data_IF_636505126985
#
_entry.id   IF_636505126985
#
_cell.length_a   1.000
_cell.length_b   1.000
_cell.length_c   1.000
_cell.angle_alpha   90.00
_cell.angle_beta   90.00
_cell.angle_gamma   90.00
#
_symmetry.space_group_name_H-M   'P 1'
#
loop_
_entity.id
_entity.type
_entity.pdbx_description
1 polymer ?
#
# COMPACT_ATOMS: atom_id res chain seq x y z
N UNK A 1 -16.93 -16.79 10.17
CA UNK A 1 -15.80 -16.81 10.32
C UNK A 1 -15.50 -15.64 8.90
N UNK A 2 -15.80 -15.20 8.88
CA UNK A 2 -15.33 -13.94 7.76
C UNK A 2 -13.03 -14.45 7.12
N UNK A 3 -13.30 -15.34 6.45
CA UNK A 3 -11.61 -15.51 6.04
C UNK A 3 -11.33 -13.88 5.76
N UNK A 4 -10.43 -13.41 6.67
CA UNK A 4 -9.46 -11.96 6.13
C UNK A 4 -8.74 -12.50 5.41
N UNK A 5 -9.05 -12.67 4.21
CA UNK A 5 -7.83 -13.49 3.25
C UNK A 5 -6.34 -11.96 3.30
N UNK A 6 -4.93 -13.61 3.38
CA UNK A 6 -4.15 -12.28 3.18
C UNK A 6 -3.50 -10.81 2.33
N UNK A 7 -4.92 -10.60 1.59
CA UNK A 7 -4.89 -9.61 0.72
C UNK A 7 -5.85 -8.26 1.24
N UNK A 8 -6.65 -8.49 1.98
CA UNK A 8 -7.39 -7.94 3.29
C UNK A 8 -6.55 -6.99 4.00
N UNK A 9 -5.40 -8.01 4.71
CA UNK A 9 -4.18 -7.17 5.72
C UNK A 9 -3.74 -6.59 4.83
N UNK A 10 -2.74 -7.10 3.56
CA UNK A 10 -2.07 -5.77 2.84
C UNK A 10 -2.62 -4.73 2.37
N UNK A 11 -4.04 -4.43 1.81
CA UNK A 11 -4.72 -3.25 1.39
C UNK A 11 -4.82 -2.64 2.70
N UNK A 12 -5.28 -3.44 3.77
CA UNK A 12 -5.39 -2.33 4.79
C UNK A 12 -3.87 -1.55 5.53
N UNK A 13 -2.60 -2.92 5.56
CA UNK A 13 -1.34 -2.29 6.08
C UNK A 13 -1.32 -0.61 4.82
N UNK A 14 -1.84 -1.04 3.56
CA UNK A 14 -1.17 -0.19 2.64
C UNK A 14 -1.98 0.89 2.68
N UNK A 15 -3.18 1.27 3.29
CA UNK A 15 -4.11 2.25 3.09
C UNK A 15 -3.40 2.84 4.98
N UNK A 16 -3.08 2.45 6.20
CA UNK A 16 -2.65 2.88 6.68
C UNK A 16 -1.49 3.79 6.48
N UNK A 17 0.22 2.73 5.69
CA UNK A 17 1.12 3.77 4.98
C UNK A 17 0.71 4.93 4.26
N UNK A 18 -0.48 4.70 3.54
CA UNK A 18 -0.96 6.27 2.42
C UNK A 18 -1.63 6.99 3.28
N UNK A 19 -1.97 6.90 4.41
CA UNK A 19 -3.03 8.15 5.25
C UNK A 19 -1.61 8.32 6.05
N UNK A 20 -0.58 7.87 6.30
CA UNK A 20 0.75 8.91 6.78
C UNK A 20 0.91 10.03 6.13
N UNK A 21 0.46 9.92 4.45
CA UNK A 21 0.64 10.83 3.25
C UNK A 21 2.48 11.03 2.84
N UNK A 22 3.05 10.08 3.34
CA UNK A 22 4.43 9.67 2.99
C UNK A 22 4.37 8.63 2.12
N UNK A 23 5.22 8.69 1.20
CA UNK A 23 5.90 7.48 0.03
C UNK A 23 6.35 6.44 0.45
N UNK A 24 5.81 5.17 0.29
CA UNK A 24 6.19 4.01 0.99
C UNK A 24 6.56 3.12 0.03
N UNK A 25 7.56 1.94 0.72
CA UNK A 25 8.24 0.90 -0.16
C UNK A 25 6.87 -0.59 -0.06
N UNK A 26 7.75 -1.44 -1.01
CA UNK A 26 7.21 -2.74 -1.05
C UNK A 26 7.94 -3.59 0.23
N UNK A 27 8.74 -3.20 0.88
CA UNK A 27 9.25 -3.72 2.17
C UNK A 27 8.73 -3.46 3.30
N UNK A 28 8.05 -1.81 3.54
CA UNK A 28 7.42 -1.72 4.00
C UNK A 28 6.08 -1.84 4.85
N UNK A 29 5.34 -1.90 3.32
CA UNK A 29 4.41 -2.80 3.49
C UNK A 29 4.36 -4.29 3.75
N UNK A 30 5.21 -5.21 3.47
CA UNK A 30 5.61 -6.25 4.21
C UNK A 30 6.07 -6.68 5.87
N UNK A 31 6.74 -5.47 6.31
CA UNK A 31 6.91 -5.37 7.60
C UNK A 31 5.60 -4.72 8.05
N UNK A 32 4.43 -4.01 7.17
CA UNK A 32 3.51 -3.21 8.54
C UNK A 32 2.80 -4.49 8.50
N UNK A 33 2.73 -5.37 7.34
CA UNK A 33 1.56 -6.86 7.49
C UNK A 33 2.23 -7.61 9.15
N UNK A 34 1.63 -7.82 9.52
CA UNK A 34 2.01 -9.05 11.24
C UNK A 34 2.80 -10.13 10.79
N UNK A 35 3.07 -10.78 12.24
CA UNK A 35 4.35 -11.60 12.15
C UNK A 35 4.38 -12.82 11.25
N UNK A 36 3.24 -13.39 10.11
CA UNK A 36 3.40 -14.11 8.83
C UNK A 36 3.73 -13.22 7.88
N UNK A 37 4.70 -13.15 7.47
CA UNK A 37 5.11 -12.12 6.14
C UNK A 37 4.39 -12.88 4.80
N UNK A 38 3.44 -11.73 4.41
CA UNK A 38 2.60 -12.53 3.04
C UNK A 38 4.12 -12.50 1.88
N UNK A 39 3.74 -13.69 1.10
CA UNK A 39 4.64 -13.72 -0.16
C UNK A 39 4.47 -12.70 -0.81
N UNK A 40 5.40 -11.98 -1.24
CA UNK A 40 5.81 -10.84 -2.01
C UNK A 40 5.29 -10.83 -3.04
N UNK A 41 4.85 -11.87 -3.57
CA UNK A 41 4.43 -11.41 -4.70
C UNK A 41 2.73 -11.34 -4.81
N UNK A 42 2.22 -11.90 -3.60
CA UNK A 42 0.67 -11.15 -3.04
C UNK A 42 0.98 -10.06 -2.49
N UNK A 43 1.31 -9.38 -2.19
CA UNK A 43 2.16 -8.12 -1.61
C UNK A 43 2.11 -7.44 -3.10
N UNK A 44 2.79 -7.64 -4.08
CA UNK A 44 3.12 -6.95 -5.42
C UNK A 44 1.76 -7.24 -5.89
N UNK A 45 1.33 -8.03 -6.00
CA UNK A 45 -0.51 -8.22 -6.88
C UNK A 45 -1.33 -7.49 -6.29
N UNK A 46 -1.30 -7.45 -5.03
CA UNK A 46 -2.55 -6.22 -4.02
C UNK A 46 -2.01 -4.85 -4.46
N UNK A 47 -1.11 -4.28 -4.21
CA UNK A 47 -0.03 -3.00 -4.33
C UNK A 47 -0.61 -2.53 -6.21
N UNK A 48 -0.04 -3.56 -7.53
CA UNK A 48 -0.57 -3.41 -8.42
C UNK A 48 -2.19 -3.08 -8.86
N UNK A 49 -2.82 -3.87 -7.77
CA UNK A 49 -3.96 -3.41 -8.13
C UNK A 49 -5.12 -2.91 -7.76
N UNK A 50 -4.20 -2.14 -6.64
CA UNK A 50 -4.08 -0.71 -6.04
C UNK A 50 -3.94 0.12 -6.87
N UNK A 51 -2.72 0.19 -7.68
CA UNK A 51 -2.57 1.23 -8.79
C UNK A 51 -3.46 1.23 -10.04
N UNK A 52 -3.45 0.06 -10.29
CA UNK A 52 -4.55 -0.19 -11.62
C UNK A 52 -5.61 0.90 -11.31
N UNK A 53 -6.52 0.59 -9.85
CA UNK A 53 -7.55 1.52 -9.72
C UNK A 53 -7.48 2.69 -9.02
N UNK A 54 -6.85 3.25 -9.11
CA UNK A 54 -5.73 4.68 -8.98
C UNK A 54 -5.95 4.84 -7.39
N UNK A 55 -5.82 3.96 -6.56
CA UNK A 55 -5.71 4.40 -5.00
C UNK A 55 -4.31 4.94 -5.22
N UNK A 56 -3.09 4.43 -5.64
CA UNK A 56 -1.74 4.41 -5.40
C UNK A 56 -1.30 5.13 -6.78
N UNK A 57 0.01 5.80 -6.46
CA UNK A 57 0.99 6.19 -8.09
C UNK A 57 2.03 5.42 -7.71
N UNK A 58 3.17 4.85 -8.47
CA UNK A 58 4.25 5.01 -8.56
C UNK A 58 5.27 6.14 -9.07
N UNK A 59 5.80 5.93 -7.74
CA UNK A 59 7.38 6.78 -8.00
C UNK A 59 8.53 6.13 -7.81
N UNK A 60 9.71 6.91 -9.18
CA UNK A 60 10.87 6.69 -8.96
C UNK A 60 11.96 7.14 -7.82
N UNK A 61 12.05 7.02 -6.72
CA UNK A 61 12.90 7.76 -5.70
C UNK A 61 14.33 8.52 -6.74
N UNK A 62 14.36 9.44 -6.67
CA UNK A 62 15.68 9.63 -8.05
C UNK A 62 16.63 9.71 -6.56
N UNK A 63 17.09 9.72 -5.65
CA UNK A 63 18.21 9.38 -4.88
C UNK A 63 18.90 7.95 -5.16
N UNK A 64 17.97 7.26 -4.72
CA UNK A 64 18.69 5.32 -4.91
C UNK A 64 17.97 4.38 -6.41
N UNK A 65 17.27 5.41 -7.14
CA UNK A 65 16.09 4.52 -8.13
C UNK A 65 15.22 3.55 -7.18
N UNK A 66 15.09 3.80 -6.35
CA UNK A 66 14.01 2.49 -5.87
C UNK A 66 12.23 2.69 -6.04
N UNK A 67 11.20 1.95 -6.45
CA UNK A 67 10.06 2.04 -6.68
C UNK A 67 9.53 2.21 -5.58
N UNK A 68 8.61 3.53 -5.49
CA UNK A 68 8.17 3.64 -4.32
C UNK A 68 6.61 3.86 -4.30
N UNK A 69 5.71 3.46 -3.46
CA UNK A 69 4.30 4.14 -4.09
C UNK A 69 4.00 4.94 -3.26
N UNK A 70 2.91 5.84 -4.06
CA UNK A 70 2.44 6.98 -3.17
C UNK A 70 0.75 7.23 -3.26
N UNK A 71 0.38 7.67 -1.80
CA UNK A 71 -1.49 7.74 -2.14
C UNK A 71 -1.66 8.34 -3.21
N UNK A 72 -2.39 8.05 -4.15
CA UNK A 72 -3.34 8.87 -5.24
C UNK A 72 -4.38 10.29 -4.32
N UNK A 73 -4.35 11.32 -5.27
CA UNK A 73 -5.32 12.14 -4.46
C UNK A 73 -6.90 11.60 -4.21
N UNK A 74 -7.46 10.46 -4.81
CA UNK A 74 -8.39 10.09 -4.43
C UNK A 74 -8.48 9.36 -3.15
N UNK A 75 -7.07 8.41 -2.74
CA UNK A 75 -7.13 8.01 -1.16
C UNK A 75 -7.03 8.90 -0.49
N UNK A 76 -6.30 10.04 -0.56
CA UNK A 76 -5.93 12.00 0.28
C UNK A 76 -7.34 12.62 0.11
N UNK A 77 -8.56 12.52 -0.78
CA UNK A 77 -9.49 12.66 -0.48
C UNK A 77 -10.22 11.91 0.32
N UNK A 78 -10.48 10.93 0.95
CA UNK A 78 -10.67 9.47 0.92
C UNK A 78 -10.28 9.59 2.75
N UNK A 79 -9.45 9.93 3.14
CA UNK A 79 -8.79 10.28 4.45
C UNK A 79 -9.31 11.70 5.07
N UNK A 80 -9.33 12.40 4.10
CA UNK A 80 -9.81 14.04 5.22
C UNK A 80 -11.12 13.73 5.01
N UNK A 81 -11.87 13.14 4.41
CA UNK A 81 -13.27 13.33 4.31
C UNK A 81 -13.89 12.22 5.36
N UNK A 82 -13.36 11.86 6.35
CA UNK A 82 -13.22 10.78 6.97
C UNK A 82 -13.11 11.50 8.41
N UNK A 83 -12.73 12.88 8.52
CA UNK A 83 -12.55 13.50 9.78
C UNK A 83 -13.37 14.28 10.21
#
# INVERSE_FOLDING_TARGET
MVRHTKRDHIWTATLELAGRGEAFSHAEVVAACSSEPPSGRTVRDVLQTMVDDGWLSTEIDPSDGSRRYVPSDRLTSLSTAAQ
#
